data_IF_176883591325
#
_entry.id   IF_176883591325
#
_cell.length_a   1.000
_cell.length_b   1.000
_cell.length_c   1.000
_cell.angle_alpha   90.00
_cell.angle_beta   90.00
_cell.angle_gamma   90.00
#
_symmetry.space_group_name_H-M   'P 1'
#
loop_
_entity.id
_entity.type
_entity.pdbx_description
1 polymer ?
#
# COMPACT_ATOMS: atom_id res chain seq x y z
N UNK A 1 -47.21 31.41 12.31
CA UNK A 1 -47.67 30.16 11.74
C UNK A 1 -46.42 29.53 11.19
N UNK A 2 -45.62 29.22 11.87
CA UNK A 2 -44.49 28.43 11.49
C UNK A 2 -44.72 26.99 12.31
N UNK A 3 -45.40 25.91 11.28
CA UNK A 3 -45.34 24.28 11.24
C UNK A 3 -46.00 23.65 10.53
N UNK A 4 -44.75 23.87 8.95
CA UNK A 4 -44.95 22.60 8.08
C UNK A 4 -43.81 22.35 7.57
N UNK A 5 -42.50 23.05 8.07
CA UNK A 5 -41.18 22.67 7.16
C UNK A 5 -40.52 21.41 7.90
N UNK A 6 -41.25 20.88 8.55
CA UNK A 6 -40.46 19.53 9.57
C UNK A 6 -41.11 18.35 9.18
N UNK A 7 -42.09 18.37 7.75
CA UNK A 7 -43.42 16.99 7.38
C UNK A 7 -42.21 16.21 6.95
N UNK A 8 -41.23 16.38 5.98
CA UNK A 8 -40.74 15.34 5.21
C UNK A 8 -38.85 15.43 5.50
N UNK A 9 -38.48 15.24 6.66
CA UNK A 9 -36.83 14.76 7.00
C UNK A 9 -35.73 14.78 6.44
N UNK A 10 -36.12 16.20 5.78
CA UNK A 10 -35.11 16.59 4.46
C UNK A 10 -33.63 16.95 5.03
N UNK A 11 -33.63 16.88 6.93
CA UNK A 11 -32.03 16.93 7.36
C UNK A 11 -31.55 15.64 7.70
N UNK A 12 -31.38 15.23 6.37
CA UNK A 12 -30.21 13.46 6.84
C UNK A 12 -28.93 14.31 6.32
N UNK A 13 -28.50 15.12 7.67
CA UNK A 13 -27.10 15.28 7.80
C UNK A 13 -26.33 13.99 7.51
N UNK A 14 -26.25 13.79 6.25
CA UNK A 14 -25.39 12.22 5.94
C UNK A 14 -24.18 12.04 6.98
N UNK A 15 -24.40 11.04 7.74
CA UNK A 15 -23.39 10.19 8.87
C UNK A 15 -22.06 10.35 8.45
N UNK A 16 -21.14 11.32 8.58
CA UNK A 16 -19.74 11.29 7.92
C UNK A 16 -18.84 10.55 9.03
N UNK A 17 -18.80 9.79 8.03
CA UNK A 17 -17.37 8.37 8.84
C UNK A 17 -15.94 9.58 8.89
N UNK A 18 -15.76 9.26 10.74
CA UNK A 18 -14.53 10.00 10.92
C UNK A 18 -14.86 11.43 10.74
N UNK A 19 -16.09 11.96 10.67
CA UNK A 19 -16.51 13.17 10.75
C UNK A 19 -16.15 14.27 9.50
N UNK A 20 -15.45 13.38 8.76
CA UNK A 20 -14.96 14.14 7.48
C UNK A 20 -15.33 13.66 6.01
N UNK A 21 -15.75 11.96 6.06
CA UNK A 21 -15.92 11.51 4.73
C UNK A 21 -17.40 11.03 4.24
N UNK A 22 -17.65 11.54 3.45
CA UNK A 22 -19.74 11.10 3.35
C UNK A 22 -19.61 10.33 2.28
N UNK A 23 -20.80 9.58 1.98
CA UNK A 23 -21.08 9.04 0.86
C UNK A 23 -22.54 9.81 0.05
N UNK A 24 -22.10 10.38 -1.13
CA UNK A 24 -23.56 11.12 -1.86
C UNK A 24 -23.99 10.01 -2.80
N UNK A 25 -23.13 8.72 -3.06
CA UNK A 25 -23.77 7.85 -4.09
C UNK A 25 -25.28 7.36 -3.56
N UNK A 26 -26.49 7.46 -4.52
CA UNK A 26 -27.75 6.79 -4.42
C UNK A 26 -27.77 5.08 -3.97
N UNK A 27 -26.71 4.80 -4.46
CA UNK A 27 -26.82 3.20 -4.69
C UNK A 27 -26.92 2.67 -3.38
N UNK A 28 -27.79 1.96 -2.75
CA UNK A 28 -27.67 1.09 -1.14
C UNK A 28 -26.68 -0.28 -1.32
N UNK A 29 -26.42 -0.65 -2.43
CA UNK A 29 -25.87 -2.06 -2.38
C UNK A 29 -24.09 -1.80 -2.69
N UNK A 30 -23.56 -0.65 -2.42
CA UNK A 30 -22.26 -0.39 -2.60
C UNK A 30 -21.50 -0.77 -1.03
N UNK A 31 -22.49 -0.84 0.11
CA UNK A 31 -21.99 -1.49 0.98
C UNK A 31 -20.82 -2.64 1.15
N UNK A 32 -21.20 -3.48 0.37
CA UNK A 32 -20.41 -4.49 0.39
C UNK A 32 -19.54 -4.51 -0.78
N UNK A 33 -19.44 -3.65 -1.77
CA UNK A 33 -18.84 -3.75 -2.93
C UNK A 33 -16.88 -3.72 -2.60
N UNK A 34 -16.36 -3.95 -3.74
CA UNK A 34 -14.53 -3.86 -3.66
C UNK A 34 -14.29 -2.32 -3.63
N UNK A 35 -15.22 -1.39 -4.24
CA UNK A 35 -14.81 0.25 -4.14
C UNK A 35 -15.04 0.38 -2.63
N UNK A 36 -15.93 0.27 -1.80
CA UNK A 36 -16.93 0.45 -0.67
C UNK A 36 -15.41 0.30 0.19
N UNK A 37 -14.88 -1.28 0.14
CA UNK A 37 -14.22 -1.75 0.82
C UNK A 37 -12.44 -1.09 0.79
N UNK A 38 -11.70 -0.89 -0.44
CA UNK A 38 -10.91 -0.08 -0.41
C UNK A 38 -11.08 1.36 -0.42
N UNK A 39 -11.77 2.26 -0.55
CA UNK A 39 -12.25 3.14 0.31
C UNK A 39 -12.24 3.31 1.91
N UNK A 40 -13.09 2.46 2.62
CA UNK A 40 -13.32 2.12 3.99
C UNK A 40 -11.64 2.06 4.16
N UNK A 41 -11.28 1.46 3.83
CA UNK A 41 -9.91 1.14 3.95
C UNK A 41 -8.86 2.14 4.35
N UNK A 42 -8.65 2.64 2.81
CA UNK A 42 -8.35 4.02 2.93
C UNK A 42 -8.10 4.90 4.03
N UNK A 43 -9.84 5.31 4.54
CA UNK A 43 -10.18 6.03 5.46
C UNK A 43 -9.47 5.53 6.59
N UNK A 44 -10.06 4.49 6.99
CA UNK A 44 -8.85 3.53 8.41
C UNK A 44 -7.46 3.94 8.11
N UNK A 45 -6.85 3.69 7.31
CA UNK A 45 -5.45 4.50 6.89
C UNK A 45 -4.98 5.71 7.73
N UNK A 46 -5.96 6.85 7.28
CA UNK A 46 -5.65 7.72 7.37
C UNK A 46 -6.01 8.44 9.09
N UNK A 47 -7.12 8.02 9.13
CA UNK A 47 -7.96 8.54 10.71
C UNK A 47 -8.44 7.29 11.22
N UNK A 48 -8.02 6.05 11.33
CA UNK A 48 -7.91 5.24 12.69
C UNK A 48 -6.87 5.40 13.92
N UNK A 49 -7.46 5.63 15.28
CA UNK A 49 -6.28 6.06 15.61
C UNK A 49 -6.27 5.08 17.09
N UNK A 50 -5.87 3.91 16.08
CA UNK A 50 -5.46 2.40 17.18
C UNK A 50 -4.09 1.89 16.60
N UNK A 51 -3.13 1.54 17.37
CA UNK A 51 -1.89 0.81 17.58
C UNK A 51 -1.85 0.03 16.28
N UNK A 52 -2.51 -0.52 15.30
CA UNK A 52 -2.08 -1.35 14.20
C UNK A 52 -2.72 -0.54 12.89
N UNK A 53 -3.23 0.14 13.40
CA UNK A 53 -3.26 1.54 12.07
C UNK A 53 -2.27 2.81 12.36
N UNK A 54 -1.80 3.17 13.32
CA UNK A 54 -0.57 4.00 13.85
C UNK A 54 0.76 3.08 13.39
N UNK A 55 0.49 1.86 13.05
CA UNK A 55 1.99 0.74 13.11
C UNK A 55 2.11 0.89 11.26
N UNK A 56 0.96 1.15 10.81
CA UNK A 56 1.25 0.72 9.53
C UNK A 56 1.35 1.99 8.75
N UNK A 57 1.10 3.66 9.28
CA UNK A 57 1.40 4.93 8.95
C UNK A 57 3.08 4.95 9.16
N UNK A 58 3.49 4.40 9.84
CA UNK A 58 5.29 4.28 10.32
C UNK A 58 5.73 5.32 10.56
N UNK A 59 4.68 6.58 11.18
CA UNK A 59 4.44 8.03 11.71
C UNK A 59 4.78 8.80 10.35
N UNK A 60 4.11 8.22 9.33
CA UNK A 60 3.72 8.95 8.20
C UNK A 60 2.57 10.29 8.47
N UNK A 61 3.25 11.02 7.90
CA UNK A 61 1.94 12.38 7.89
C UNK A 61 1.00 11.42 6.41
N UNK A 62 -0.25 11.03 7.16
CA UNK A 62 -0.73 10.55 5.31
C UNK A 62 -2.49 11.28 5.60
N UNK A 63 -2.29 11.86 4.03
CA UNK A 63 -3.81 12.35 3.53
C UNK A 63 -4.93 11.63 2.67
N UNK A 64 -5.92 12.19 2.39
CA UNK A 64 -6.65 12.07 1.34
C UNK A 64 -6.91 13.41 0.84
N UNK A 65 -7.14 13.69 -0.72
CA UNK A 65 -7.03 14.42 -1.69
C UNK A 65 -9.06 14.33 -1.19
N UNK A 66 -9.36 16.06 -1.37
CA UNK A 66 -11.11 16.49 -0.74
C UNK A 66 -11.90 15.60 -1.72
N UNK A 67 -11.51 15.57 -3.35
CA UNK A 67 -12.46 14.43 -3.86
C UNK A 67 -12.27 13.41 -3.06
N UNK A 68 -12.08 12.81 -2.78
CA UNK A 68 -12.00 11.30 -2.32
C UNK A 68 -12.23 11.46 -0.43
N UNK A 69 -12.90 12.34 -0.35
CA UNK A 69 -13.91 12.03 1.31
C UNK A 69 -14.90 11.79 0.55
N UNK A 70 -15.18 12.33 -0.85
CA UNK A 70 -16.93 11.58 -1.45
C UNK A 70 -16.50 10.27 -1.54
N UNK A 71 -16.96 9.12 -0.88
CA UNK A 71 -17.07 7.79 -2.21
C UNK A 71 -17.52 7.99 -3.24
N UNK A 72 -18.92 8.65 -3.71
CA UNK A 72 -19.09 8.99 -4.91
C UNK A 72 -18.18 9.30 -6.33
N UNK A 73 -17.13 10.19 -5.98
CA UNK A 73 -16.06 10.34 -6.47
C UNK A 73 -14.80 9.31 -6.78
N UNK A 74 -14.64 8.87 -4.94
CA UNK A 74 -13.52 7.44 -5.13
C UNK A 74 -14.15 6.75 -6.33
N UNK A 75 -15.59 6.21 -6.49
CA UNK A 75 -16.44 4.76 -6.83
C UNK A 75 -16.16 5.19 -8.50
N UNK A 76 -15.95 7.24 -8.98
CA UNK A 76 -16.23 7.01 -10.37
C UNK A 76 -14.62 6.50 -11.00
N UNK A 77 -13.53 7.12 -10.03
CA UNK A 77 -12.60 6.90 -10.39
C UNK A 77 -12.02 5.27 -9.85
N UNK A 78 -12.92 4.62 -9.15
CA UNK A 78 -12.39 3.43 -9.43
C UNK A 78 -12.89 2.39 -10.14
N UNK A 79 -14.35 2.55 -10.47
CA UNK A 79 -14.85 2.36 -12.12
C UNK A 79 -13.75 2.10 -13.23
N UNK A 80 -12.83 3.30 -13.78
CA UNK A 80 -11.85 3.83 -14.60
C UNK A 80 -10.55 2.54 -14.28
N UNK A 81 -10.39 3.00 -12.86
CA UNK A 81 -8.99 2.57 -12.68
C UNK A 81 -8.32 0.87 -12.50
N UNK A 82 -9.66 0.41 -11.76
CA UNK A 82 -9.85 -0.94 -11.06
C UNK A 82 -9.84 -1.94 -12.76
N UNK A 83 -8.85 -2.98 -12.23
CA UNK A 83 -8.74 -4.17 -13.09
C UNK A 83 -8.42 -5.39 -12.10
N UNK A 84 -8.67 -6.67 -12.57
CA UNK A 84 -8.30 -7.94 -12.37
C UNK A 84 -7.60 -8.43 -12.96
N UNK A 85 -6.08 -8.93 -11.34
CA UNK A 85 -5.30 -10.15 -12.06
C UNK A 85 -5.86 -11.48 -11.62
N UNK A 86 -6.46 -12.46 -12.86
CA UNK A 86 -6.83 -13.90 -12.38
C UNK A 86 -7.75 -13.78 -10.85
N UNK A 87 -7.24 -15.00 -9.89
CA UNK A 87 -7.84 -14.77 -8.56
C UNK A 87 -7.32 -13.83 -7.55
N UNK A 88 -6.30 -12.80 -7.56
CA UNK A 88 -5.85 -12.45 -6.78
C UNK A 88 -6.41 -11.34 -6.26
N UNK A 89 -6.24 -10.46 -5.07
CA UNK A 89 -7.07 -9.83 -4.23
C UNK A 89 -6.25 -8.47 -4.93
N UNK A 90 -6.23 -7.38 -5.18
CA UNK A 90 -6.18 -5.92 -5.26
C UNK A 90 -6.34 -5.48 -4.12
N UNK A 91 -5.07 -4.93 -4.43
CA UNK A 91 -4.60 -3.27 -3.28
C UNK A 91 -3.95 -1.83 -3.57
N UNK A 92 -5.26 -1.28 -3.41
CA UNK A 92 -5.02 0.29 -3.59
C UNK A 92 -3.42 1.05 -2.75
N UNK A 93 -2.32 0.68 -4.05
CA UNK A 93 -1.20 1.60 -3.54
C UNK A 93 -0.94 2.56 -3.75
N UNK A 94 -0.95 3.79 -2.88
CA UNK A 94 0.09 5.23 -3.55
C UNK A 94 1.43 5.72 -3.60
N UNK A 95 1.76 4.54 -2.95
CA UNK A 95 3.43 4.71 -2.97
C UNK A 95 4.11 4.37 -3.73
N UNK A 96 3.89 3.35 -5.58
CA UNK A 96 4.29 2.55 -6.33
C UNK A 96 4.79 3.33 -7.37
N UNK A 97 4.06 4.19 -7.63
CA UNK A 97 4.30 5.69 -8.63
C UNK A 97 5.38 6.59 -7.97
N UNK A 98 5.35 7.18 -7.00
CA UNK A 98 6.06 7.73 -6.57
C UNK A 98 6.15 7.29 -5.01
N UNK A 99 7.50 6.61 -4.69
CA UNK A 99 7.53 6.51 -3.21
C UNK A 99 7.76 7.33 -1.96
N UNK A 100 7.94 8.70 -2.16
CA UNK A 100 7.68 9.88 -1.71
C UNK A 100 6.16 10.35 -1.39
N UNK A 101 5.35 9.65 -1.74
CA UNK A 101 3.73 10.05 -2.07
C UNK A 101 3.34 9.97 -0.69
N UNK A 102 2.67 10.96 0.11
CA UNK A 102 1.60 10.84 1.35
C UNK A 102 0.38 11.11 0.99
N UNK A 103 -0.31 11.28 -0.10
CA UNK A 103 -1.50 11.51 -0.33
C UNK A 103 -2.37 10.21 -0.94
N UNK A 104 -3.66 10.40 -0.41
CA UNK A 104 -4.16 9.38 -1.71
C UNK A 104 -5.04 10.48 -2.14
N UNK A 105 -4.69 10.56 -4.03
CA UNK A 105 -5.47 11.31 -4.47
C UNK A 105 -5.19 10.17 -6.23
N UNK A 106 -5.80 10.50 -6.93
CA UNK A 106 -5.95 9.90 -8.40
C UNK A 106 -5.02 9.53 -9.41
N UNK A 107 -3.41 10.84 -9.16
CA UNK A 107 -2.29 10.73 -10.07
C UNK A 107 -1.56 9.79 -9.47
N UNK A 108 -1.25 9.52 -8.22
CA UNK A 108 -0.15 8.80 -7.23
C UNK A 108 -0.60 7.44 -7.19
N UNK A 109 -2.07 7.65 -7.25
CA UNK A 109 -2.56 5.70 -6.34
C UNK A 109 -2.49 4.82 -7.96
N UNK A 110 -2.58 3.66 -7.34
CA UNK A 110 -2.93 2.61 -8.67
C UNK A 110 -3.34 1.70 -8.00
N UNK A 111 -4.09 0.61 -8.63
CA UNK A 111 -4.44 -0.86 -7.89
C UNK A 111 -3.43 -1.83 -8.39
N UNK A 112 -2.67 -2.54 -7.25
CA UNK A 112 -1.77 -3.47 -7.71
C UNK A 112 -2.15 -4.92 -6.94
N UNK A 113 -1.88 -5.85 -7.54
CA UNK A 113 -1.92 -7.41 -6.79
C UNK A 113 -1.32 -7.44 -5.46
N UNK A 114 -1.89 -7.92 -4.32
CA UNK A 114 -2.04 -8.17 -3.02
C UNK A 114 -0.23 -8.73 -2.97
N UNK A 115 0.43 -9.20 -4.14
CA UNK A 115 1.82 -10.04 -3.86
C UNK A 115 2.96 -8.77 -3.94
N UNK A 116 1.92 -8.14 -5.07
CA UNK A 116 3.23 -6.37 -5.73
C UNK A 116 2.94 -6.01 -4.07
N UNK A 117 1.68 -5.69 -3.66
CA UNK A 117 1.86 -4.67 -2.37
C UNK A 117 2.97 -5.58 -1.40
N UNK A 118 2.37 -6.28 -1.00
CA UNK A 118 3.62 -6.77 0.18
C UNK A 118 4.63 -7.06 -0.33
N UNK A 119 5.39 -6.77 -1.47
CA UNK A 119 6.11 -6.64 -2.16
C UNK A 119 7.25 -5.82 -1.90
N UNK A 120 6.81 -4.68 -1.99
CA UNK A 120 7.19 -3.61 -2.18
C UNK A 120 7.27 -2.52 -0.78
N UNK A 121 6.05 -3.38 0.33
CA UNK A 121 5.81 -2.38 1.43
C UNK A 121 6.96 -2.96 2.75
N UNK A 122 7.68 -1.94 2.87
CA UNK A 122 8.58 -2.29 4.29
C UNK A 122 7.89 -2.75 4.91
N UNK A 123 8.21 -3.88 5.56
CA UNK A 123 8.32 -4.75 7.27
C UNK A 123 8.97 -3.81 8.06
N UNK A 124 8.84 -4.38 9.68
CA UNK A 124 9.16 -3.34 10.55
C UNK A 124 11.19 -3.76 10.53
N UNK A 125 11.57 -2.83 10.91
CA UNK A 125 12.97 -2.67 11.14
C UNK A 125 13.56 -3.63 12.18
N UNK A 126 14.50 -4.22 12.11
CA UNK A 126 15.05 -5.60 12.47
C UNK A 126 14.75 -4.54 14.30
N UNK A 127 14.91 -5.36 15.65
CA UNK A 127 14.67 -5.25 16.99
C UNK A 127 16.26 -4.88 17.09
N UNK A 128 17.42 -4.85 16.23
CA UNK A 128 18.62 -5.15 16.69
C UNK A 128 19.37 -3.44 15.81
N UNK A 129 18.34 -2.31 15.65
CA UNK A 129 18.73 -1.08 14.94
C UNK A 129 19.55 -1.54 13.58
N UNK A 130 19.78 -2.79 12.86
CA UNK A 130 20.25 -2.97 11.61
C UNK A 130 19.04 -2.37 10.64
N UNK A 131 19.65 -2.23 9.14
CA UNK A 131 19.00 -2.30 8.31
C UNK A 131 18.05 -3.59 7.84
N UNK A 132 16.53 -2.94 7.35
CA UNK A 132 16.40 -4.14 6.79
C UNK A 132 17.05 -5.30 6.23
N UNK A 133 16.67 -6.37 6.42
CA UNK A 133 17.45 -7.47 5.73
C UNK A 133 18.65 -7.94 6.30
N UNK A 134 19.29 -6.96 7.05
CA UNK A 134 20.96 -7.05 7.68
C UNK A 134 20.48 -7.81 9.33
N UNK A 135 21.21 -8.35 8.98
CA UNK A 135 21.99 -8.54 10.74
C UNK A 135 23.17 -9.16 10.92
N UNK A 136 23.56 -9.45 12.48
CA UNK A 136 25.04 -9.55 13.06
C UNK A 136 25.38 -10.58 13.51
N UNK A 137 27.14 -11.43 12.85
CA UNK A 137 27.10 -12.55 13.70
C UNK A 137 28.39 -12.22 14.49
N UNK A 138 27.84 -12.48 16.29
CA UNK A 138 28.99 -11.85 16.98
C UNK A 138 29.96 -12.87 17.10
N UNK A 139 29.82 -14.28 16.34
CA UNK A 139 30.81 -15.04 16.51
C UNK A 139 32.45 -14.88 15.30
N UNK A 140 31.77 -14.25 14.27
CA UNK A 140 32.61 -14.04 13.02
C UNK A 140 33.16 -12.65 13.21
N UNK A 141 32.48 -11.63 14.03
CA UNK A 141 32.44 -10.40 13.74
C UNK A 141 31.93 -10.26 12.74
N UNK A 142 31.03 -10.29 12.10
CA UNK A 142 30.32 -10.02 10.37
C UNK A 142 28.99 -9.80 10.07
N UNK A 143 28.72 -9.22 9.59
CA UNK A 143 27.20 -8.85 8.38
C UNK A 143 26.64 -9.59 7.85
N UNK A 144 24.98 -9.88 7.71
CA UNK A 144 25.15 -10.89 6.43
C UNK A 144 24.22 -10.11 6.08
N UNK A 145 23.62 -10.74 4.59
CA UNK A 145 22.25 -9.98 4.04
C UNK A 145 21.00 -11.10 4.36
N UNK A 146 20.06 -10.97 4.25
CA UNK A 146 18.80 -12.02 4.76
C UNK A 146 17.84 -11.43 3.15
N UNK A 147 17.44 -11.85 1.87
CA UNK A 147 16.36 -11.78 1.19
C UNK A 147 15.54 -12.83 1.18
N UNK A 148 14.03 -12.93 1.59
CA UNK A 148 13.45 -13.84 0.98
C UNK A 148 12.64 -13.71 -0.09
N UNK A 149 12.50 -14.47 -0.97
CA UNK A 149 11.85 -15.08 -2.56
C UNK A 149 10.88 -16.01 -2.78
N UNK A 150 10.11 -15.64 -3.44
CA UNK A 150 9.58 -17.01 -3.94
C UNK A 150 10.42 -17.51 -5.10
N UNK A 151 10.79 -18.78 -5.14
CA UNK A 151 11.76 -19.44 -6.50
C UNK A 151 10.33 -20.53 -6.52
N UNK A 152 10.09 -20.95 -8.01
CA UNK A 152 9.57 -21.98 -8.25
C UNK A 152 8.37 -22.32 -7.34
N UNK A 153 7.76 -21.61 -7.34
CA UNK A 153 6.92 -21.34 -6.22
C UNK A 153 6.77 -21.33 -4.59
N UNK A 154 8.22 -22.10 -4.42
CA UNK A 154 8.81 -22.29 -2.60
C UNK A 154 9.53 -20.74 -2.74
N UNK A 155 9.24 -20.86 -1.34
CA UNK A 155 9.75 -19.70 -0.27
C UNK A 155 11.21 -20.09 -0.20
N UNK A 156 11.96 -19.32 -0.51
CA UNK A 156 13.66 -19.39 -0.84
C UNK A 156 14.51 -18.46 0.10
N UNK A 157 15.15 -18.33 0.79
CA UNK A 157 15.87 -17.44 1.47
C UNK A 157 16.98 -17.35 0.70
N UNK A 158 17.70 -16.51 0.48
CA UNK A 158 19.28 -15.44 0.07
C UNK A 158 19.93 -15.46 1.03
N UNK A 159 20.78 -15.62 1.43
CA UNK A 159 21.81 -15.17 2.27
C UNK A 159 23.27 -15.08 1.89
N UNK A 160 23.57 -13.89 2.25
CA UNK A 160 25.37 -13.94 2.10
C UNK A 160 25.37 -13.20 3.26
N UNK A 161 27.42 -13.76 3.81
CA UNK A 161 27.47 -13.33 4.76
C UNK A 161 28.86 -12.97 4.66
N UNK A 162 29.84 -12.39 5.73
CA UNK A 162 31.24 -12.41 5.89
C UNK A 162 31.17 -10.34 5.51
N UNK A 163 30.29 -9.88 5.10
CA UNK A 163 30.27 -8.07 5.30
C UNK A 163 31.34 -7.51 6.24
N UNK A 164 31.98 -6.80 6.12
CA UNK A 164 32.87 -6.14 7.45
C UNK A 164 31.45 -4.94 8.22
N UNK A 165 30.77 -4.48 6.79
CA UNK A 165 29.60 -3.41 7.49
C UNK A 165 28.32 -3.65 7.23
N UNK A 166 27.40 -2.85 8.01
CA UNK A 166 26.05 -3.09 7.84
C UNK A 166 25.24 -2.27 6.44
N UNK A 167 26.07 -1.33 6.42
CA UNK A 167 25.79 -0.90 4.70
C UNK A 167 26.46 -1.57 3.41
N UNK A 168 27.63 -2.16 3.72
CA UNK A 168 27.39 -3.23 2.85
C UNK A 168 26.71 -4.69 2.65
N UNK A 169 26.27 -4.74 3.77
CA UNK A 169 25.35 -5.87 3.83
C UNK A 169 23.89 -5.72 3.80
N UNK A 170 23.65 -4.20 3.68
CA UNK A 170 22.55 -3.51 3.14
C UNK A 170 22.56 -3.19 1.51
N UNK A 171 23.39 -2.92 1.28
CA UNK A 171 23.96 -2.88 -0.17
C UNK A 171 23.64 -4.09 -1.23
N UNK A 172 24.21 -5.32 -0.80
CA UNK A 172 23.87 -6.66 -1.00
C UNK A 172 22.29 -7.18 -1.29
N UNK A 173 21.85 -7.13 0.04
CA UNK A 173 20.18 -6.92 0.12
C UNK A 173 19.51 -6.00 -0.80
N UNK A 174 19.73 -4.88 -1.19
CA UNK A 174 19.21 -4.09 -1.33
C UNK A 174 18.99 -4.40 -3.03
N UNK A 175 20.26 -5.08 -3.99
CA UNK A 175 20.37 -5.55 -5.05
C UNK A 175 19.13 -6.63 -5.18
N UNK A 176 19.54 -7.65 -4.22
CA UNK A 176 18.79 -8.96 -4.13
C UNK A 176 16.98 -9.16 -4.35
N UNK A 177 16.94 -7.67 -3.53
CA UNK A 177 15.14 -7.58 -3.50
C UNK A 177 14.77 -6.68 -4.85
N UNK A 178 15.78 -5.65 -5.22
CA UNK A 178 15.37 -5.13 -6.37
C UNK A 178 15.35 -6.35 -7.54
N UNK A 179 16.06 -6.88 -7.46
CA UNK A 179 16.51 -8.15 -8.63
C UNK A 179 14.84 -8.72 -8.51
N UNK A 180 14.79 -9.11 -7.16
CA UNK A 180 13.59 -10.27 -7.10
C UNK A 180 12.00 -9.00 -7.61
N UNK A 181 12.02 -8.47 -7.27
CA UNK A 181 10.79 -6.66 -7.65
C UNK A 181 10.60 -6.92 -8.89
N UNK A 182 12.56 -6.79 -9.88
CA UNK A 182 12.01 -7.18 -11.56
C UNK A 182 11.36 -8.21 -11.72
N UNK A 183 11.85 -9.72 -10.99
CA UNK A 183 11.81 -10.41 -11.47
C UNK A 183 9.92 -10.93 -11.56
N UNK A 184 9.32 -10.37 -10.31
CA UNK A 184 8.23 -10.54 -10.34
C UNK A 184 7.33 -9.63 -11.03
N UNK A 185 7.70 -8.37 -11.42
CA UNK A 185 7.54 -7.33 -12.65
C UNK A 185 7.18 -7.94 -13.98
N UNK A 186 8.43 -8.78 -14.18
CA UNK A 186 8.09 -9.59 -15.47
C UNK A 186 7.13 -10.80 -15.35
N UNK A 187 6.82 -11.22 -14.18
CA UNK A 187 5.54 -12.49 -14.23
C UNK A 187 4.22 -11.80 -14.25
N UNK A 188 4.63 -10.52 -14.19
CA UNK A 188 2.91 -9.62 -14.19
C UNK A 188 2.73 -8.98 -15.72
N UNK A 189 3.99 -8.83 -16.42
CA UNK A 189 4.24 -7.71 -17.46
C UNK A 189 2.74 -8.15 -18.78
N UNK A 190 2.15 -9.13 -18.40
CA UNK A 190 0.90 -8.94 -19.61
C UNK A 190 -0.50 -8.96 -19.09
N UNK A 191 -0.36 -8.77 -17.75
CA UNK A 191 -1.37 -8.71 -16.50
C UNK A 191 -2.01 -7.09 -15.75
N UNK A 192 -0.78 -6.38 -16.06
CA UNK A 192 -0.90 -5.23 -14.90
C UNK A 192 -0.69 -4.32 -16.07
N UNK A 193 -1.27 -2.73 -15.65
CA UNK A 193 -0.84 -1.79 -16.30
C UNK A 193 0.54 -1.40 -16.36
N UNK A 194 0.74 -0.71 -17.86
CA UNK A 194 2.06 -0.45 -18.25
C UNK A 194 3.21 0.63 -17.32
N UNK A 195 2.62 1.33 -16.50
CA UNK A 195 2.77 2.61 -15.47
C UNK A 195 3.23 1.55 -14.20
N UNK A 196 2.18 0.81 -13.77
CA UNK A 196 2.82 -0.60 -12.85
C UNK A 196 3.83 -0.95 -12.80
N UNK A 197 3.99 -1.37 -14.24
CA UNK A 197 4.89 -2.17 -14.84
C UNK A 197 6.41 -1.25 -14.56
N UNK A 198 6.35 -0.32 -15.07
CA UNK A 198 7.53 0.62 -15.79
C UNK A 198 8.10 0.95 -13.97
N UNK A 199 7.30 1.42 -12.89
CA UNK A 199 7.22 1.51 -11.52
C UNK A 199 8.04 0.33 -11.16
N UNK A 200 7.36 -0.79 -11.03
CA UNK A 200 8.29 -1.81 -10.66
C UNK A 200 9.45 -2.19 -11.14
N UNK A 201 10.18 -1.69 -12.32
CA UNK A 201 11.32 -1.91 -12.94
C UNK A 201 12.41 -1.01 -12.34
N UNK A 202 11.88 0.31 -11.62
CA UNK A 202 12.62 1.07 -11.52
C UNK A 202 12.77 1.56 -9.61
N UNK A 203 11.71 0.29 -9.26
CA UNK A 203 11.95 0.61 -8.08
C UNK A 203 13.36 0.38 -7.18
N UNK A 204 13.31 1.51 -5.73
CA UNK A 204 14.61 1.78 -5.46
C UNK A 204 14.00 0.96 -4.18
N UNK A 205 14.65 -0.05 -3.19
CA UNK A 205 14.66 0.04 -1.89
C UNK A 205 15.82 0.63 -0.99
N UNK A 206 15.11 1.86 -0.13
CA UNK A 206 15.93 2.53 0.47
C UNK A 206 16.36 2.00 1.79
N UNK A 207 17.49 2.67 2.72
CA UNK A 207 17.80 1.84 4.03
C UNK A 207 16.60 2.45 4.70
#
# INVERSE_FOLDING_TARGET
MQLESNLWGLNEEKSKKYNVAYNTSTDKRVYNSKEYHAWSYMLRLVYEDNERFRQKRKGRDITICNEWLDFANFNEWFGENYYTVGNETMDLCRNLLNQDNNEFAPEECVFVPRRIMQLITPKNLSKSGLPRGVGYRKLSNTYYSTCYIQKDGKPTTIRHSGFKTAEEAFAQYKKDKEDYIKSVAKEYASKIPRNVYRALMRFEVRM
#
